data_IF_962191336297
#
_entry.id   IF_962191336297
#
_cell.length_a   1.000
_cell.length_b   1.000
_cell.length_c   1.000
_cell.angle_alpha   90.00
_cell.angle_beta   90.00
_cell.angle_gamma   90.00
#
_symmetry.space_group_name_H-M   'P 1'
#
loop_
_entity.id
_entity.type
_entity.pdbx_description
1 polymer ?
#
# COMPACT_ATOMS: atom_id res chain seq x y z
N UNK A 1 -16.82 -5.52 -15.25
CA UNK A 1 -16.29 -7.13 -15.04
C UNK A 1 -17.15 -7.55 -14.03
N UNK A 2 -17.69 -8.58 -13.45
CA UNK A 2 -18.86 -8.84 -12.80
C UNK A 2 -18.40 -8.48 -11.33
N UNK A 3 -19.32 -8.37 -10.54
CA UNK A 3 -19.23 -8.01 -8.99
C UNK A 3 -18.48 -8.95 -8.38
N UNK A 4 -18.97 -10.33 -8.57
CA UNK A 4 -18.23 -11.20 -7.47
C UNK A 4 -17.42 -11.16 -7.79
N UNK A 5 -16.28 -11.22 -9.24
CA UNK A 5 -14.94 -11.64 -8.81
C UNK A 5 -14.39 -10.13 -8.17
N UNK A 6 -14.91 -8.76 -8.54
CA UNK A 6 -14.74 -7.69 -8.07
C UNK A 6 -14.43 -7.97 -6.46
N UNK A 7 -16.14 -8.43 -5.54
CA UNK A 7 -15.87 -8.96 -4.19
C UNK A 7 -14.77 -9.88 -3.91
N UNK A 8 -14.87 -11.46 -4.47
CA UNK A 8 -13.28 -11.95 -3.76
C UNK A 8 -12.25 -11.09 -4.26
N UNK A 9 -12.18 -10.77 -5.30
CA UNK A 9 -10.07 -9.83 -5.13
C UNK A 9 -10.44 -9.39 -3.94
N UNK A 10 -10.77 -8.24 -3.73
CA UNK A 10 -11.18 -7.23 -2.63
C UNK A 10 -11.59 -8.35 -1.72
N UNK A 11 -11.68 -9.20 -1.30
CA UNK A 11 -11.13 -9.63 0.04
C UNK A 11 -10.25 -10.37 0.57
N UNK A 12 -9.63 -10.91 -0.71
CA UNK A 12 -8.49 -11.72 -0.15
C UNK A 12 -6.96 -10.73 -0.31
N UNK A 13 -7.86 -9.73 -0.76
CA UNK A 13 -6.36 -8.41 -0.13
C UNK A 13 -6.67 -7.53 0.71
N UNK A 14 -7.54 -7.80 1.42
CA UNK A 14 -8.28 -7.32 3.02
C UNK A 14 -7.12 -8.29 3.72
N UNK A 15 -7.72 -9.73 3.35
CA UNK A 15 -7.14 -10.78 4.31
C UNK A 15 -5.55 -10.88 4.40
N UNK A 16 -4.80 -10.00 3.40
CA UNK A 16 -3.50 -9.79 3.34
C UNK A 16 -2.86 -8.77 3.87
N UNK A 17 -3.72 -7.94 3.32
CA UNK A 17 -3.39 -6.29 3.88
C UNK A 17 -3.31 -6.46 5.54
N UNK A 18 -4.11 -7.13 6.08
CA UNK A 18 -4.09 -7.44 7.47
C UNK A 18 -2.76 -8.24 8.10
N UNK A 19 -2.64 -9.11 7.29
CA UNK A 19 -1.06 -9.46 8.02
C UNK A 19 -0.13 -8.80 8.07
N UNK A 20 0.19 -7.72 7.13
CA UNK A 20 0.50 -6.65 6.60
C UNK A 20 0.69 -5.49 7.62
N UNK A 21 -0.23 -5.57 8.37
CA UNK A 21 -0.21 -4.49 9.26
C UNK A 21 0.09 -5.05 10.94
N UNK A 22 -0.29 -6.12 10.98
CA UNK A 22 -0.13 -7.49 12.05
C UNK A 22 1.33 -7.40 12.58
N UNK A 23 2.12 -7.10 11.40
CA UNK A 23 3.75 -7.11 11.63
C UNK A 23 4.22 -6.24 12.80
N UNK A 24 3.74 -5.01 12.82
CA UNK A 24 3.77 -4.08 14.15
C UNK A 24 4.27 -4.76 15.78
N UNK A 25 3.04 -5.78 15.75
CA UNK A 25 3.04 -6.30 16.78
C UNK A 25 4.22 -7.25 17.35
N UNK A 26 5.15 -7.87 15.85
CA UNK A 26 6.60 -7.98 15.77
C UNK A 26 7.89 -7.94 15.85
N UNK A 27 7.97 -6.27 16.14
CA UNK A 27 8.53 -5.15 16.16
C UNK A 27 9.34 -5.17 17.44
N UNK A 28 10.93 -5.66 17.48
CA UNK A 28 11.35 -5.25 18.48
C UNK A 28 12.31 -4.00 18.74
N UNK A 29 11.88 -3.08 19.29
CA UNK A 29 12.71 -1.51 19.85
C UNK A 29 13.75 -2.05 19.69
N UNK A 30 14.62 -1.31 19.39
CA UNK A 30 16.26 -1.51 19.12
C UNK A 30 16.56 -1.00 20.56
N UNK A 31 17.67 -1.77 21.03
CA UNK A 31 18.47 -0.64 22.46
C UNK A 31 19.28 0.29 21.99
N UNK A 32 18.86 1.33 22.28
CA UNK A 32 19.51 2.60 21.95
C UNK A 32 20.41 3.17 20.49
N UNK A 33 19.46 3.01 19.56
CA UNK A 33 19.95 3.84 18.03
C UNK A 33 19.99 2.79 17.22
N UNK A 34 19.55 1.87 17.67
CA UNK A 34 20.08 -0.20 16.17
C UNK A 34 18.59 0.10 15.07
N UNK A 35 18.66 -0.25 14.33
CA UNK A 35 17.83 -0.66 13.40
C UNK A 35 16.98 -1.65 14.05
N UNK A 36 15.42 -1.23 13.61
CA UNK A 36 14.03 -1.98 14.76
C UNK A 36 14.24 -3.21 13.36
N UNK A 37 13.92 -4.40 14.61
CA UNK A 37 14.09 -5.80 14.72
C UNK A 37 12.60 -6.64 14.25
N UNK A 38 12.72 -7.12 13.01
CA UNK A 38 11.30 -7.54 12.92
C UNK A 38 11.54 -9.05 13.14
N UNK A 39 10.98 -9.45 14.66
CA UNK A 39 10.80 -10.84 15.38
C UNK A 39 10.30 -12.21 14.68
N UNK A 40 10.39 -12.54 13.93
CA UNK A 40 10.04 -13.47 12.90
C UNK A 40 11.26 -14.40 12.31
N UNK A 41 11.50 -15.15 13.43
CA UNK A 41 12.67 -16.43 13.06
C UNK A 41 12.77 -17.85 12.96
N UNK A 42 10.94 -18.15 13.57
CA UNK A 42 10.82 -19.54 12.73
C UNK A 42 10.97 -19.83 12.01
N UNK A 43 11.71 -20.75 11.12
CA UNK A 43 11.58 -20.92 9.56
C UNK A 43 10.48 -20.86 8.70
N UNK A 44 9.60 -21.96 9.39
CA UNK A 44 8.32 -22.08 8.71
C UNK A 44 6.97 -20.88 9.06
N UNK A 45 7.48 -20.03 10.20
CA UNK A 45 6.56 -18.59 9.77
C UNK A 45 7.49 -18.05 9.40
N UNK A 46 8.85 -17.59 8.75
CA UNK A 46 9.36 -16.62 7.53
C UNK A 46 8.82 -16.84 6.10
N UNK A 47 8.48 -18.43 6.03
CA UNK A 47 7.87 -18.99 5.07
C UNK A 47 6.72 -19.05 4.76
N UNK A 48 5.32 -19.20 5.34
CA UNK A 48 4.64 -18.05 6.02
C UNK A 48 4.68 -16.71 5.06
N UNK A 49 4.78 -16.05 6.33
CA UNK A 49 5.27 -14.85 5.86
C UNK A 49 5.66 -14.26 4.38
N UNK A 50 6.55 -14.39 4.09
CA UNK A 50 7.07 -14.61 2.33
C UNK A 50 6.35 -15.15 1.56
N UNK A 51 5.40 -16.04 1.90
CA UNK A 51 3.84 -16.52 0.80
C UNK A 51 2.99 -15.24 1.30
N UNK A 52 2.75 -14.66 2.03
CA UNK A 52 1.62 -13.72 2.25
C UNK A 52 2.18 -12.16 1.84
N UNK A 53 3.47 -11.83 1.83
CA UNK A 53 4.00 -10.83 1.12
C UNK A 53 3.82 -10.90 -0.51
N UNK A 54 3.92 -11.86 -0.94
CA UNK A 54 4.19 -12.13 -2.74
C UNK A 54 2.74 -12.89 -2.63
N UNK A 55 1.66 -12.94 -1.93
CA UNK A 55 0.26 -13.05 -2.20
C UNK A 55 0.25 -11.74 -2.25
N UNK A 56 -0.08 -10.66 -1.48
CA UNK A 56 -0.53 -9.05 -1.39
C UNK A 56 0.12 -8.23 -2.30
N UNK A 57 1.50 -8.69 -2.87
CA UNK A 57 1.98 -7.62 -3.84
C UNK A 57 1.09 -8.38 -5.30
N UNK A 58 0.74 -9.22 -4.93
CA UNK A 58 -0.16 -9.95 -6.48
C UNK A 58 -1.49 -9.39 -6.25
N UNK A 59 -1.73 -9.06 -5.34
CA UNK A 59 -2.89 -8.58 -4.91
C UNK A 59 -3.12 -7.21 -5.84
N UNK A 60 -2.07 -6.29 -5.25
CA UNK A 60 -2.42 -4.93 -5.42
C UNK A 60 -1.86 -4.71 -6.42
N UNK A 61 -1.08 -5.50 -7.30
CA UNK A 61 -0.82 -5.13 -8.85
C UNK A 61 -2.26 -5.72 -9.78
N UNK A 62 -3.33 -7.14 -9.36
CA UNK A 62 -4.53 -6.91 -9.64
C UNK A 62 -5.19 -5.60 -9.46
N UNK A 63 -5.39 -5.11 -8.03
CA UNK A 63 -5.79 -4.26 -7.88
C UNK A 63 -5.67 -2.77 -8.87
N UNK A 64 -4.06 -2.76 -9.14
CA UNK A 64 -3.95 -1.58 -9.75
C UNK A 64 -4.71 -1.59 -10.85
N UNK A 65 -4.59 -2.41 -12.25
CA UNK A 65 -5.57 -2.91 -12.86
C UNK A 65 -6.92 -2.61 -12.77
N UNK A 66 -7.30 -2.79 -11.99
CA UNK A 66 -8.67 -3.03 -12.09
C UNK A 66 -9.47 -1.26 -11.57
N UNK A 67 -8.26 -0.68 -11.15
CA UNK A 67 -8.97 1.15 -11.13
C UNK A 67 -9.52 0.81 -12.53
N UNK A 68 -8.83 1.01 -13.64
CA UNK A 68 -9.14 1.43 -15.07
C UNK A 68 -10.82 0.74 -15.15
N UNK A 69 -11.18 -0.12 -14.02
CA UNK A 69 -12.53 -0.47 -14.25
C UNK A 69 -13.88 0.07 -13.43
N UNK A 70 -12.80 0.84 -12.36
CA UNK A 70 -14.17 1.97 -11.53
C UNK A 70 -14.18 3.37 -12.20
N UNK A 71 -13.43 3.72 -12.74
CA UNK A 71 -13.26 4.71 -13.83
C UNK A 71 -14.51 5.19 -15.04
N UNK A 72 -14.85 5.86 -15.72
CA UNK A 72 -15.76 6.32 -16.58
C UNK A 72 -16.98 5.99 -16.34
N UNK A 73 -17.87 5.07 -17.42
CA UNK A 73 -19.13 4.95 -17.12
C UNK A 73 -19.69 3.84 -15.56
N UNK A 74 -18.82 3.07 -14.99
CA UNK A 74 -18.58 2.37 -13.74
C UNK A 74 -18.39 3.21 -12.49
N UNK A 75 -18.28 4.54 -12.82
CA UNK A 75 -17.34 5.48 -11.79
C UNK A 75 -18.42 5.50 -10.56
N UNK A 76 -19.98 6.13 -11.18
CA UNK A 76 -20.55 6.04 -9.94
C UNK A 76 -21.37 4.62 -9.04
N UNK A 77 -21.44 3.67 -10.19
CA UNK A 77 -21.36 2.51 -9.21
C UNK A 77 -20.17 2.29 -8.09
N UNK A 78 -19.20 2.31 -8.46
CA UNK A 78 -18.12 1.94 -8.08
C UNK A 78 -17.24 3.04 -6.78
N UNK A 79 -17.91 3.98 -7.23
CA UNK A 79 -17.76 5.24 -6.40
C UNK A 79 -16.94 4.94 -4.75
N UNK A 80 -18.18 4.49 -3.93
CA UNK A 80 -17.98 3.89 -2.48
C UNK A 80 -16.63 3.31 -2.69
N UNK A 81 -16.98 1.72 -3.29
CA UNK A 81 -15.82 0.73 -3.11
C UNK A 81 -14.52 1.29 -3.38
N UNK A 82 -13.99 2.15 -4.61
CA UNK A 82 -12.79 3.15 -4.78
C UNK A 82 -12.49 3.68 -3.88
N UNK A 83 -13.21 4.44 -2.65
CA UNK A 83 -12.93 5.15 -2.19
C UNK A 83 -12.28 4.69 -1.01
N UNK A 84 -12.90 3.34 -0.45
CA UNK A 84 -12.42 2.49 0.64
C UNK A 84 -11.32 1.87 0.18
N UNK A 85 -11.00 1.04 -0.85
CA UNK A 85 -9.83 0.88 -1.16
C UNK A 85 -8.64 2.11 -1.57
N UNK A 86 -8.80 2.86 -2.45
CA UNK A 86 -7.87 3.90 -2.21
C UNK A 86 -7.95 4.51 -0.21
N UNK A 87 -8.40 4.60 0.50
CA UNK A 87 -8.22 4.85 1.71
C UNK A 87 -7.20 4.12 2.55
N UNK A 88 -7.67 2.63 2.28
CA UNK A 88 -6.27 1.42 2.79
C UNK A 88 -5.44 1.23 2.39
N UNK A 89 -5.38 1.76 0.76
CA UNK A 89 -3.99 2.09 0.13
C UNK A 89 -3.10 3.29 0.77
N UNK A 90 -3.58 3.85 1.25
CA UNK A 90 -3.23 5.61 1.90
C UNK A 90 -2.91 5.06 3.09
N UNK A 91 -3.65 4.40 3.90
CA UNK A 91 -2.82 4.22 4.89
C UNK A 91 -1.83 2.79 5.04
N UNK A 92 -1.68 1.95 3.97
CA UNK A 92 -0.77 1.26 3.91
C UNK A 92 0.58 1.39 3.55
N UNK A 93 0.30 2.82 2.72
CA UNK A 93 1.31 3.29 2.25
C UNK A 93 2.01 4.21 3.15
N UNK A 94 1.29 4.75 4.07
CA UNK A 94 1.61 5.59 5.67
C UNK A 94 2.26 4.43 6.42
N UNK A 95 2.02 3.70 6.38
CA UNK A 95 2.18 2.53 7.31
C UNK A 95 3.58 2.28 6.67
N UNK A 96 3.85 1.74 5.87
CA UNK A 96 5.29 1.32 5.02
C UNK A 96 6.08 2.39 5.11
N UNK A 97 6.01 3.78 5.35
CA UNK A 97 6.76 4.87 5.03
C UNK A 97 7.18 4.80 6.66
N UNK A 98 6.18 4.58 7.57
CA UNK A 98 6.78 5.15 8.63
C UNK A 98 7.83 3.71 9.72
N UNK A 99 7.96 2.54 9.20
CA UNK A 99 7.71 1.69 9.72
C UNK A 99 9.24 1.13 8.47
N UNK A 100 9.24 1.18 7.45
CA UNK A 100 10.49 0.55 6.34
C UNK A 100 11.13 -0.28 6.70
N UNK A 101 10.27 -1.43 6.55
CA UNK A 101 10.22 -2.64 6.75
C UNK A 101 11.83 -2.64 5.83
N UNK A 102 11.81 -2.32 4.74
CA UNK A 102 13.00 -2.79 4.01
C UNK A 102 14.43 -2.43 4.53
N UNK A 103 14.62 -1.42 5.61
CA UNK A 103 15.83 -1.47 6.46
C UNK A 103 15.45 -2.03 7.81
N UNK A 104 14.82 -2.70 8.13
CA UNK A 104 14.49 -3.55 9.53
C UNK A 104 15.11 -4.86 9.07
N UNK A 105 16.08 -5.27 10.34
CA UNK A 105 16.38 -6.86 10.22
C UNK A 105 15.81 -7.52 10.58
N UNK A 106 15.62 -8.74 9.74
CA UNK A 106 14.88 -9.88 9.59
C UNK A 106 15.95 -11.09 10.17
N UNK A 107 15.21 -12.78 10.23
CA UNK A 107 16.03 -13.59 10.23
C UNK A 107 16.11 -13.92 8.79
N UNK A 108 15.75 -13.68 7.70
CA UNK A 108 15.99 -13.94 6.41
C UNK A 108 15.84 -13.02 5.44
N UNK A 109 16.68 -11.77 5.43
CA UNK A 109 17.12 -11.00 4.80
C UNK A 109 17.01 -10.56 3.21
N UNK A 110 17.86 -11.93 2.55
CA UNK A 110 17.87 -11.73 1.16
C UNK A 110 16.27 -12.31 0.92
N UNK A 111 15.46 -12.75 1.37
CA UNK A 111 14.07 -13.03 0.99
C UNK A 111 13.31 -12.00 1.36
N UNK A 112 12.66 -11.12 2.63
CA UNK A 112 11.95 -10.46 3.53
C UNK A 112 12.39 -9.22 2.78
N UNK A 113 13.57 -8.84 3.00
CA UNK A 113 13.58 -7.49 2.26
C UNK A 113 13.35 -7.06 0.85
N UNK A 114 13.49 -8.21 0.09
CA UNK A 114 13.31 -7.84 -1.78
C UNK A 114 11.28 -8.13 -1.68
N UNK A 115 10.75 -9.19 -0.21
CA UNK A 115 9.21 -9.42 -0.35
C UNK A 115 9.00 -8.06 0.28
N UNK A 116 9.60 -6.83 1.11
CA UNK A 116 9.09 -5.57 1.40
C UNK A 116 8.77 -4.57 0.87
N UNK A 117 10.34 -4.60 -0.24
CA UNK A 117 10.63 -3.60 -1.24
C UNK A 117 9.25 -3.94 -2.49
N UNK A 118 9.14 -5.15 -2.19
CA UNK A 118 7.97 -5.46 -3.58
C UNK A 118 6.27 -4.54 -3.25
N UNK A 119 5.64 -5.39 -1.77
CA UNK A 119 5.21 -5.04 -1.33
C UNK A 119 4.91 -3.56 -1.21
N UNK A 120 5.88 -2.80 -1.17
CA UNK A 120 5.93 -1.46 -0.89
C UNK A 120 5.84 -0.42 -2.25
N UNK A 121 6.28 -1.25 -3.06
CA UNK A 121 6.64 -0.67 -4.66
C UNK A 121 5.28 -1.01 -4.90
N UNK A 122 4.71 -2.05 -4.80
CA UNK A 122 3.06 -2.17 -5.23
C UNK A 122 2.02 -1.62 -4.25
N UNK A 123 2.04 -1.00 -3.54
CA UNK A 123 1.22 -0.36 -2.58
C UNK A 123 1.27 1.11 -3.88
N UNK A 124 2.46 1.80 -3.83
CA UNK A 124 2.67 3.32 -4.63
C UNK A 124 2.21 2.95 -5.84
N UNK A 125 2.83 2.14 -6.73
CA UNK A 125 2.51 1.66 -7.94
C UNK A 125 0.74 1.65 -7.83
N UNK A 126 0.23 1.01 -6.93
CA UNK A 126 -1.27 1.18 -6.89
C UNK A 126 -2.33 2.07 -6.75
N UNK A 127 -1.69 3.34 -5.41
CA UNK A 127 -1.91 4.54 -5.69
C UNK A 127 -1.58 5.51 -6.90
N UNK A 128 -0.27 5.78 -7.65
CA UNK A 128 -0.30 6.30 -8.50
C UNK A 128 -1.41 5.72 -9.74
N UNK A 129 -1.81 4.65 -9.86
CA UNK A 129 -3.45 4.09 -10.70
C UNK A 129 -4.65 4.74 -10.41
N UNK A 130 -4.89 4.85 -8.95
CA UNK A 130 -5.69 5.76 -8.50
C UNK A 130 -5.71 6.98 -8.75
N UNK A 131 -4.69 8.10 -8.91
CA UNK A 131 -4.57 9.35 -9.51
C UNK A 131 -5.81 9.59 -10.63
N UNK A 132 -5.65 8.91 -11.29
CA UNK A 132 -6.54 8.79 -12.54
C UNK A 132 -8.09 8.93 -11.83
N UNK A 133 -8.65 7.76 -11.18
CA UNK A 133 -9.94 7.38 -10.49
C UNK A 133 -10.04 9.16 -9.90
N UNK A 134 -9.32 9.51 -8.81
CA UNK A 134 -9.39 11.25 -8.43
C UNK A 134 -9.42 11.98 -8.86
N UNK A 135 -8.79 12.18 -10.42
CA UNK A 135 -9.23 13.33 -11.04
C UNK A 135 -10.26 13.18 -12.05
N UNK A 136 -11.10 12.13 -11.89
CA UNK A 136 -12.52 12.03 -11.66
C UNK A 136 -13.31 12.69 -10.56
N UNK A 137 -12.86 11.81 -9.69
CA UNK A 137 -13.51 11.98 -8.02
C UNK A 137 -14.05 13.69 -8.06
N UNK A 138 -12.61 14.21 -8.04
CA UNK A 138 -12.92 16.32 -7.95
C UNK A 138 -13.65 16.60 -8.92
N UNK A 139 -13.43 16.02 -10.16
CA UNK A 139 -14.25 16.76 -10.90
C UNK A 139 -15.78 16.20 -10.87
N UNK A 140 -16.06 15.62 -10.50
CA UNK A 140 -17.71 15.15 -9.77
C UNK A 140 -17.84 15.17 -8.39
N UNK A 141 -16.88 16.32 -7.32
CA UNK A 141 -17.43 16.60 -6.46
C UNK A 141 -17.15 17.64 -6.47
N UNK A 142 -17.44 18.67 -7.17
CA UNK A 142 -16.77 20.40 -6.89
C UNK A 142 -16.79 21.00 -5.55
N UNK A 143 -17.11 20.52 -4.40
CA UNK A 143 -18.33 21.33 -3.52
C UNK A 143 -17.26 20.69 -2.42
N UNK A 144 -15.92 20.89 -2.31
CA UNK A 144 -15.41 21.34 -1.20
C UNK A 144 -14.64 22.80 -1.32
N UNK A 145 -15.19 24.06 -0.90
CA UNK A 145 -13.95 25.05 -0.77
C UNK A 145 -12.65 24.77 0.22
N UNK A 146 -11.97 25.30 -0.39
CA UNK A 146 -10.43 24.35 -0.04
C UNK A 146 -10.03 25.62 0.96
N UNK A 147 -10.94 26.45 2.33
CA UNK A 147 -10.37 26.65 3.26
C UNK A 147 -10.20 26.29 5.08
N UNK A 148 -10.10 25.17 5.01
CA UNK A 148 -10.14 24.51 5.88
C UNK A 148 -9.51 22.94 6.22
N UNK A 149 -9.66 22.00 5.36
CA UNK A 149 -8.84 20.70 5.29
C UNK A 149 -7.49 20.20 5.26
N UNK A 150 -6.73 20.32 6.19
CA UNK A 150 -5.25 20.22 5.86
C UNK A 150 -5.07 18.51 5.89
N UNK A 151 -5.93 17.56 4.80
CA UNK A 151 -6.18 16.55 5.20
C UNK A 151 -6.61 15.83 3.13
N UNK A 152 -6.99 16.82 2.55
CA UNK A 152 -7.19 15.98 1.57
C UNK A 152 -6.87 15.15 0.97
N UNK A 153 -7.16 13.86 0.38
CA UNK A 153 -6.60 12.67 -0.09
C UNK A 153 -5.79 12.84 -1.22
N UNK A 154 -5.56 13.98 -2.00
CA UNK A 154 -4.64 14.54 -2.70
C UNK A 154 -3.30 14.94 -2.33
N UNK A 155 -3.12 15.61 -1.17
CA UNK A 155 -2.62 15.82 -0.44
C UNK A 155 -1.83 14.76 0.83
N UNK A 156 -2.28 13.79 0.98
CA UNK A 156 -1.76 12.57 1.17
C UNK A 156 -1.00 11.88 0.37
N UNK A 157 -1.46 11.87 -0.66
CA UNK A 157 -0.75 10.83 -1.61
C UNK A 157 0.16 11.70 -2.41
N UNK A 158 0.64 12.78 -2.42
CA UNK A 158 1.79 13.96 -2.38
C UNK A 158 2.48 13.81 -1.35
N UNK A 159 2.14 13.76 0.10
CA UNK A 159 3.42 13.18 1.14
C UNK A 159 3.54 12.11 1.12
N UNK A 160 2.97 11.48 0.85
CA UNK A 160 3.92 10.43 0.56
C UNK A 160 4.50 9.89 -0.66
N UNK A 161 4.01 10.06 -1.77
CA UNK A 161 5.27 10.52 -2.67
C UNK A 161 6.47 11.14 -2.51
N UNK A 162 7.12 12.08 -2.09
CA UNK A 162 7.46 12.69 -1.89
C UNK A 162 8.81 12.12 -0.66
N UNK A 163 7.91 11.84 0.22
CA UNK A 163 8.63 10.83 1.40
C UNK A 163 9.31 9.28 0.51
N UNK A 164 9.01 8.80 -0.37
CA UNK A 164 9.55 8.03 -1.01
C UNK A 164 10.68 8.26 -2.42
N UNK A 165 10.40 9.31 -2.84
CA UNK A 165 11.36 9.78 -3.99
C UNK A 165 13.23 10.65 -3.33
N UNK A 166 13.26 10.25 -1.93
CA UNK A 166 14.66 10.36 -1.04
C UNK A 166 15.65 9.31 -1.66
N UNK A 167 17.24 9.86 -1.27
CA UNK A 167 18.42 9.03 -2.03
C UNK A 167 18.30 7.71 -1.25
N UNK A 168 17.85 7.46 0.19
CA UNK A 168 17.60 6.50 0.94
C UNK A 168 16.79 5.18 0.54
N UNK A 169 16.08 5.57 -0.20
CA UNK A 169 15.20 4.43 -0.69
C UNK A 169 15.10 3.78 -2.15
N UNK A 170 14.94 2.39 -1.79
CA UNK A 170 15.38 1.31 -3.12
C UNK A 170 14.65 2.17 -4.10
N UNK A 171 15.63 1.58 -4.98
CA UNK A 171 15.34 2.31 -6.70
C UNK A 171 13.63 1.86 -6.65
N UNK A 172 13.24 0.73 -6.69
CA UNK A 172 11.79 0.22 -7.11
C UNK A 172 11.04 0.78 -6.38
N UNK A 173 11.22 0.98 -5.37
CA UNK A 173 10.01 2.26 -3.95
C UNK A 173 10.30 3.26 -4.81
N UNK A 174 11.26 3.94 -5.12
CA UNK A 174 11.44 5.34 -6.13
C UNK A 174 10.46 5.60 -6.91
N UNK A 175 10.79 4.75 -8.09
CA UNK A 175 10.39 4.40 -9.62
C UNK A 175 8.70 4.21 -9.37
N UNK A 176 8.46 3.43 -8.53
CA UNK A 176 6.84 3.61 -7.98
C UNK A 176 6.20 5.14 -7.48
N UNK A 177 7.05 5.52 -6.93
CA UNK A 177 6.46 7.22 -6.32
C UNK A 177 6.29 7.86 -7.11
N UNK A 178 7.41 8.11 -8.02
CA UNK A 178 7.54 8.62 -9.21
C UNK A 178 6.10 8.62 -10.14
#
# INVERSE_FOLDING_TARGET
MPNEVFNLIFIIFEENLRIYFDLEQYLKSAASNGPVELNICGENECRRLHCSLRDLSSMLQGLGRLVEHMCGEHFNSRKLDAQKTLEKLCHAATYSNRLRFYEMKTAAPLVLEIDFIEVHAQILATLKAFCHWLTQYSKENPSFPEENSGNSIEKVIADIAITNIKKKVPEKVTHSAA
#
